data_IF_337752723130
#
_entry.id   IF_337752723130
#
_cell.length_a   1.000
_cell.length_b   1.000
_cell.length_c   1.000
_cell.angle_alpha   90.00
_cell.angle_beta   90.00
_cell.angle_gamma   90.00
#
_symmetry.space_group_name_H-M   'P 1'
#
loop_
_entity.id
_entity.type
_entity.pdbx_description
1 polymer ?
#
# COMPACT_ATOMS: atom_id res chain seq x y z
N UNK A 1 5.84 -1.57 -21.13
CA UNK A 1 3.72 -1.39 -21.41
C UNK A 1 3.87 -0.51 -20.28
N UNK A 2 3.36 0.80 -20.84
CA UNK A 2 2.90 1.79 -19.47
C UNK A 2 1.86 1.11 -19.34
N UNK A 3 1.58 1.63 -17.15
CA UNK A 3 0.58 0.91 -16.95
C UNK A 3 -1.15 1.66 -17.35
N UNK A 4 -2.11 0.49 -17.88
CA UNK A 4 -3.39 1.05 -17.94
C UNK A 4 -3.67 2.46 -17.49
N UNK A 5 -3.97 3.71 -17.69
CA UNK A 5 -4.86 4.82 -17.10
C UNK A 5 -5.28 3.84 -15.63
N UNK A 6 -5.19 4.72 -14.75
CA UNK A 6 -5.90 4.73 -13.20
C UNK A 6 -7.27 4.90 -13.69
N UNK A 7 -8.09 3.91 -13.34
CA UNK A 7 -9.40 3.77 -13.87
C UNK A 7 -10.36 4.76 -13.03
N UNK A 8 -10.94 5.92 -14.24
CA UNK A 8 -11.33 7.51 -13.43
C UNK A 8 -12.95 7.58 -12.87
N UNK A 9 -12.85 7.52 -12.01
CA UNK A 9 -13.71 6.55 -11.31
C UNK A 9 -13.51 6.84 -9.58
N UNK A 10 -14.88 6.82 -8.77
CA UNK A 10 -15.04 6.60 -7.65
C UNK A 10 -13.64 4.95 -6.81
N UNK A 11 -12.90 4.86 -6.04
CA UNK A 11 -12.41 3.91 -5.76
C UNK A 11 -13.46 2.80 -5.63
N UNK A 12 -13.30 1.91 -6.20
CA UNK A 12 -14.16 0.13 -6.17
C UNK A 12 -13.21 -0.74 -5.44
N UNK A 13 -13.22 -1.90 -4.60
CA UNK A 13 -12.72 -2.87 -4.40
C UNK A 13 -11.88 -3.34 -5.71
N UNK A 14 -12.48 -3.84 -6.71
CA UNK A 14 -11.26 -3.67 -8.21
C UNK A 14 -10.46 -2.72 -8.51
N UNK A 15 -10.39 -1.31 -8.52
CA UNK A 15 -9.64 -0.42 -8.35
C UNK A 15 -8.53 -0.59 -7.50
N UNK A 16 -8.63 -0.42 -6.19
CA UNK A 16 -7.54 -0.59 -5.00
C UNK A 16 -6.96 -1.61 -5.52
N UNK A 17 -7.07 -2.47 -5.94
CA UNK A 17 -6.28 -3.83 -6.13
C UNK A 17 -4.98 -3.88 -7.44
N UNK A 18 -5.66 -2.81 -8.32
CA UNK A 18 -4.71 -2.49 -8.98
C UNK A 18 -3.91 -1.05 -8.87
N UNK A 19 -4.13 -0.20 -7.84
CA UNK A 19 -3.53 0.72 -7.38
C UNK A 19 -2.51 0.24 -6.08
N UNK A 20 -2.75 -0.79 -5.77
CA UNK A 20 -2.19 -1.71 -4.82
C UNK A 20 -1.10 -2.46 -5.38
N UNK A 21 -1.15 -2.57 -7.05
CA UNK A 21 -0.06 -3.10 -7.98
C UNK A 21 0.75 -2.28 -8.30
N UNK A 22 0.75 -1.31 -8.45
CA UNK A 22 1.10 0.26 -8.84
C UNK A 22 1.87 0.39 -7.88
N UNK A 23 1.65 -0.01 -6.59
CA UNK A 23 2.85 0.72 -5.93
C UNK A 23 3.26 -0.36 -5.06
N UNK A 24 3.36 -2.12 -5.69
CA UNK A 24 4.11 -3.04 -5.51
C UNK A 24 5.58 -2.53 -5.16
N UNK A 25 6.43 -2.06 -6.63
CA UNK A 25 7.48 -1.85 -7.15
C UNK A 25 8.02 -0.92 -6.35
N UNK A 26 7.43 0.36 -5.22
CA UNK A 26 7.34 1.37 -5.04
C UNK A 26 7.91 0.55 -3.42
N UNK A 27 7.05 -0.32 -3.57
CA UNK A 27 7.61 -1.05 -1.93
C UNK A 27 8.90 -1.76 -1.64
N UNK A 28 8.87 -2.19 -3.04
CA UNK A 28 10.27 -3.21 -3.48
C UNK A 28 11.28 -2.34 -3.48
N UNK A 29 10.94 -0.92 -3.61
CA UNK A 29 12.18 0.20 -4.11
C UNK A 29 12.64 0.39 -2.45
N UNK A 30 11.75 0.17 -1.77
CA UNK A 30 12.13 0.59 -0.03
C UNK A 30 13.62 -0.29 0.37
N UNK A 31 13.56 -0.90 -0.45
CA UNK A 31 14.85 -1.95 0.03
C UNK A 31 15.96 -1.88 -0.76
N UNK A 32 17.52 -1.48 -0.25
CA UNK A 32 18.50 -1.08 -0.30
C UNK A 32 19.59 -2.20 -0.80
N UNK A 33 18.92 -3.42 -0.37
CA UNK A 33 19.81 -4.32 -0.36
C UNK A 33 18.93 -6.06 -0.77
N UNK A 34 19.26 -6.77 -1.59
CA UNK A 34 18.32 -8.01 -2.53
C UNK A 34 18.64 -8.89 -1.29
N UNK A 35 19.89 -9.04 -0.30
CA UNK A 35 20.21 -10.19 0.36
C UNK A 35 19.24 -10.81 1.14
N UNK A 36 18.44 -10.54 1.90
CA UNK A 36 17.53 -10.99 2.53
C UNK A 36 15.85 -11.55 2.46
N UNK A 37 15.70 -12.30 1.57
CA UNK A 37 14.52 -12.48 1.33
C UNK A 37 13.49 -12.87 2.17
N UNK A 38 12.22 -12.56 2.34
CA UNK A 38 11.17 -12.72 3.25
C UNK A 38 9.81 -12.60 2.66
N UNK A 39 8.98 -12.32 3.33
CA UNK A 39 7.90 -11.70 3.35
C UNK A 39 7.54 -10.65 4.17
N UNK A 40 6.96 -9.15 3.58
CA UNK A 40 5.96 -8.22 4.66
C UNK A 40 4.59 -8.36 4.77
N UNK A 41 3.62 -8.13 5.16
CA UNK A 41 1.74 -7.82 4.91
C UNK A 41 1.80 -6.39 5.78
N UNK A 42 1.29 -6.24 4.80
CA UNK A 42 0.85 -3.99 4.92
C UNK A 42 -0.73 -4.68 5.53
N UNK A 43 -1.47 -4.35 6.75
CA UNK A 43 -2.46 -3.96 6.90
C UNK A 43 -2.90 -2.63 6.89
N UNK A 44 -4.07 -1.72 6.21
CA UNK A 44 -4.35 -0.71 6.16
C UNK A 44 -5.61 -0.18 6.28
N UNK A 45 -5.84 0.75 6.97
CA UNK A 45 -7.73 1.29 7.09
C UNK A 45 -7.86 2.50 6.41
N UNK A 46 -8.42 2.43 5.25
CA UNK A 46 -8.61 3.65 3.95
C UNK A 46 -10.58 4.43 4.77
N UNK A 47 -10.33 5.64 4.61
CA UNK A 47 -11.58 5.97 4.48
C UNK A 47 -11.70 7.22 3.38
N UNK A 48 -13.07 7.11 3.41
CA UNK A 48 -13.18 7.87 1.91
C UNK A 48 -13.38 9.69 2.81
N UNK A 49 -12.87 11.07 1.93
CA UNK A 49 -12.61 11.95 2.70
C UNK A 49 -14.06 12.49 1.12
N UNK A 50 -14.25 14.20 1.04
CA UNK A 50 -14.07 15.00 0.52
C UNK A 50 -13.70 14.99 -1.03
N UNK A 51 -11.98 15.54 -0.34
CA UNK A 51 -11.12 15.33 -1.55
C UNK A 51 -10.51 14.22 -2.03
N UNK A 52 -10.96 13.01 -1.33
CA UNK A 52 -9.93 11.69 -2.12
C UNK A 52 -10.39 10.44 -0.67
N UNK A 53 -9.51 9.52 -0.83
CA UNK A 53 -9.21 9.08 0.02
C UNK A 53 -8.39 8.52 0.75
N UNK A 54 -8.21 8.93 1.95
CA UNK A 54 -6.82 8.75 3.19
C UNK A 54 -6.55 7.57 3.41
N UNK A 55 -5.76 7.14 4.48
CA UNK A 55 -4.74 6.22 4.95
C UNK A 55 -4.53 6.55 6.29
N UNK A 56 -5.89 6.07 6.95
CA UNK A 56 -5.81 6.07 8.76
C UNK A 56 -5.32 5.64 9.31
N UNK A 57 -4.35 4.60 9.01
CA UNK A 57 -3.61 3.43 10.19
C UNK A 57 -2.28 2.47 8.97
N UNK A 58 -1.64 2.41 8.88
CA UNK A 58 -0.60 1.44 8.54
C UNK A 58 -0.29 0.65 9.68
N UNK A 59 -0.47 -0.84 9.76
CA UNK A 59 0.56 -1.29 10.63
C UNK A 59 1.34 -2.35 9.43
N UNK A 60 2.61 -2.80 10.14
CA UNK A 60 3.50 -3.89 9.03
C UNK A 60 3.81 -4.83 9.75
N UNK A 61 3.67 -6.64 9.09
CA UNK A 61 4.13 -7.41 9.90
C UNK A 61 4.59 -8.19 8.97
N UNK A 62 5.33 -8.99 8.98
CA UNK A 62 5.99 -10.20 8.39
C UNK A 62 7.18 -10.83 9.65
N UNK A 63 8.34 -11.47 8.45
CA UNK A 63 9.20 -12.23 8.69
C UNK A 63 10.23 -11.62 8.73
N UNK A 64 10.72 -11.53 10.52
CA UNK A 64 11.97 -11.46 10.81
C UNK A 64 13.27 -11.68 10.02
N UNK A 65 14.19 -11.02 9.15
CA UNK A 65 14.36 -9.34 10.27
C UNK A 65 13.54 -8.58 9.52
N UNK A 66 12.94 -8.99 8.40
CA UNK A 66 12.89 -7.49 7.47
C UNK A 66 11.28 -6.41 8.82
N UNK A 67 10.72 -7.30 9.22
CA UNK A 67 9.41 -7.09 10.36
C UNK A 67 9.91 -6.01 11.27
N UNK A 68 11.44 -6.53 11.77
CA UNK A 68 12.19 -5.91 12.95
C UNK A 68 13.39 -4.97 12.03
N UNK A 69 13.46 -4.38 10.80
CA UNK A 69 14.43 -3.18 10.18
C UNK A 69 13.50 -1.88 9.92
N UNK A 70 13.87 -1.55 11.26
CA UNK A 70 12.83 -0.53 11.60
C UNK A 70 13.18 0.84 10.06
N UNK A 71 14.31 0.72 9.15
CA UNK A 71 14.15 1.81 8.18
C UNK A 71 13.79 1.29 6.88
N UNK A 72 13.27 0.25 6.72
CA UNK A 72 12.65 -0.63 5.46
C UNK A 72 11.21 -0.35 6.21
N UNK A 73 10.76 -0.71 7.57
CA UNK A 73 9.42 -0.78 7.59
C UNK A 73 8.87 1.16 7.38
N UNK A 74 9.76 1.66 8.02
CA UNK A 74 9.62 3.09 8.11
C UNK A 74 9.09 3.93 6.25
N UNK A 75 10.07 3.27 5.53
CA UNK A 75 10.01 3.27 4.59
C UNK A 75 8.88 2.79 3.75
N UNK A 76 8.40 1.69 3.82
CA UNK A 76 7.43 1.31 3.19
C UNK A 76 6.35 1.88 3.97
N UNK A 77 5.55 2.65 5.24
CA UNK A 77 5.18 3.44 5.76
C UNK A 77 5.41 4.35 4.63
N UNK A 78 5.94 5.00 4.74
CA UNK A 78 5.80 6.70 4.75
C UNK A 78 5.54 6.23 2.91
N UNK A 79 5.65 5.42 2.12
CA UNK A 79 5.39 5.22 0.49
C UNK A 79 3.87 4.77 0.44
N UNK A 80 3.20 4.45 2.04
CA UNK A 80 1.59 4.05 1.83
C UNK A 80 0.55 5.13 2.32
N UNK A 81 1.46 6.06 2.88
CA UNK A 81 0.84 7.34 3.33
C UNK A 81 0.82 8.44 2.25
N UNK A 82 1.94 8.42 1.50
CA UNK A 82 2.22 9.47 0.38
C UNK A 82 1.36 8.55 -0.98
N UNK A 83 0.20 8.09 -0.47
CA UNK A 83 -0.77 7.73 -1.60
C UNK A 83 -1.71 8.56 -1.84
N UNK A 84 -1.90 9.39 -3.16
CA UNK A 84 -3.43 9.72 -3.67
C UNK A 84 -4.30 8.96 -4.34
N UNK A 85 -5.48 8.61 -3.61
CA UNK A 85 -6.17 7.78 -3.90
C UNK A 85 -7.62 8.46 -4.35
N UNK A 86 -8.16 7.92 -5.72
CA UNK A 86 -9.41 8.54 -5.76
C UNK A 86 -10.30 8.28 -4.25
N UNK A 87 -11.55 9.14 -4.41
CA UNK A 87 -12.93 8.99 -3.49
C UNK A 87 -13.65 7.87 -3.21
N UNK A 88 -13.55 7.10 -2.54
CA UNK A 88 -13.98 6.19 -2.05
C UNK A 88 -15.85 6.12 -2.72
N UNK A 89 -16.37 4.82 -3.18
CA UNK A 89 -17.95 4.77 -3.88
C UNK A 89 -18.66 4.80 -2.63
N UNK A 90 -18.07 4.40 -1.47
CA UNK A 90 -18.73 4.51 -0.32
C UNK A 90 -18.10 5.06 1.11
N UNK A 91 -19.06 5.38 2.03
CA UNK A 91 -18.70 5.53 3.21
C UNK A 91 -18.24 5.33 4.03
N UNK A 92 -18.42 4.25 4.37
CA UNK A 92 -17.67 2.86 5.27
C UNK A 92 -16.42 2.79 4.55
N UNK A 93 -14.84 2.64 5.87
CA UNK A 93 -13.90 2.42 5.83
C UNK A 93 -13.24 1.11 5.43
N UNK A 94 -12.48 0.96 4.89
CA UNK A 94 -12.19 -0.14 4.75
C UNK A 94 -10.49 -1.11 4.61
N UNK A 95 -10.60 -2.10 5.36
CA UNK A 95 -9.53 -2.84 5.68
C UNK A 95 -8.85 -3.69 4.69
N UNK A 96 -7.41 -3.25 4.32
CA UNK A 96 -6.76 -3.38 3.61
C UNK A 96 -5.42 -4.45 3.81
N UNK A 97 -5.68 -5.56 3.51
CA UNK A 97 -4.39 -6.78 3.72
C UNK A 97 -3.66 -6.81 2.08
N UNK A 98 -2.70 -6.60 2.51
CA UNK A 98 -1.91 -6.70 1.17
C UNK A 98 -0.44 -7.64 1.58
N UNK A 99 -0.18 -9.32 1.63
CA UNK A 99 1.07 -9.40 1.73
C UNK A 99 1.54 -9.55 -0.01
N UNK A 100 2.86 -9.23 0.26
CA UNK A 100 4.00 -9.75 -1.08
C UNK A 100 5.70 -9.94 -0.21
N UNK A 101 6.28 -10.18 -1.15
CA UNK A 101 7.76 -11.00 -0.68
C UNK A 101 8.96 -9.97 -1.76
N UNK A 102 9.80 -10.01 -1.01
CA UNK A 102 10.69 -9.21 -1.64
C UNK A 102 11.88 -10.28 -2.00
#
# INVERSE_FOLDING_TARGET
VLPDPMPTGPLRKTTLRYAIKLIHPLLLACRADERTRGRLAVQMRLAGEASGTVVESVEITGDPPLSDDAELVECVRTTLESLELPPMDDSAPWDVYYPFRF
#
